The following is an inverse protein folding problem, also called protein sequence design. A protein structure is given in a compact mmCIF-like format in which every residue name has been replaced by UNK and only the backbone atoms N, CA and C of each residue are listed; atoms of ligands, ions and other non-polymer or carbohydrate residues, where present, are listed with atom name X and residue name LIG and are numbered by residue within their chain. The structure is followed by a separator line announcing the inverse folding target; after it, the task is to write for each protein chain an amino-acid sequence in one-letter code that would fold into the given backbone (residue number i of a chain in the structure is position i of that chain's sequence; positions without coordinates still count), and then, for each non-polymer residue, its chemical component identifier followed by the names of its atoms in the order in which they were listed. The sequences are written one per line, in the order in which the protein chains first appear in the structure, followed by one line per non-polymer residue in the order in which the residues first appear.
data_IF_563816373837
#
_entry.id   IF_563816373837
#
_cell.length_a   1.000
_cell.length_b   1.000
_cell.length_c   1.000
_cell.angle_alpha   90.00
_cell.angle_beta   90.00
_cell.angle_gamma   90.00
#
_symmetry.space_group_name_H-M   'P 1'
#
loop_
_entity.id
_entity.type
_entity.pdbx_description
1 polymer ?
#
# COMPACT_ATOMS: atom_id res chain seq x y z
N UNK A 1 -35.05 -11.30 -43.62
CA UNK A 1 -35.11 -11.73 -42.02
C UNK A 1 -33.68 -12.05 -41.68
N UNK A 2 -32.81 -12.98 -42.54
CA UNK A 2 -31.20 -12.82 -42.06
C UNK A 2 -30.51 -11.94 -41.51
N UNK A 3 -30.65 -10.80 -41.80
CA UNK A 3 -29.85 -8.91 -41.83
C UNK A 3 -30.04 -9.24 -40.17
N UNK A 4 -31.35 -9.29 -39.51
CA UNK A 4 -31.85 -8.81 -38.36
C UNK A 4 -31.06 -9.75 -37.38
N UNK A 5 -31.03 -11.01 -37.62
CA UNK A 5 -30.91 -12.61 -37.14
C UNK A 5 -29.27 -12.66 -36.49
N UNK A 6 -28.28 -12.24 -37.78
CA UNK A 6 -26.94 -12.03 -37.85
C UNK A 6 -26.21 -10.66 -36.98
N UNK A 7 -27.27 -9.33 -36.92
CA UNK A 7 -26.89 -8.11 -35.74
C UNK A 7 -27.32 -8.49 -34.56
N UNK A 8 -28.26 -9.42 -34.35
CA UNK A 8 -28.81 -10.54 -32.71
C UNK A 8 -27.67 -10.62 -32.31
N UNK A 9 -27.26 -11.44 -32.95
CA UNK A 9 -25.74 -12.80 -32.85
C UNK A 9 -24.81 -11.99 -32.67
N UNK A 10 -24.25 -10.91 -33.72
CA UNK A 10 -22.97 -10.19 -33.05
C UNK A 10 -23.26 -9.14 -32.13
N UNK A 11 -24.60 -8.63 -31.53
CA UNK A 11 -24.50 -7.94 -30.47
C UNK A 11 -24.44 -8.88 -29.43
N UNK A 12 -24.88 -10.12 -29.45
CA UNK A 12 -25.11 -10.99 -27.79
C UNK A 12 -24.27 -11.44 -27.96
N UNK A 13 -23.42 -12.25 -28.99
CA UNK A 13 -21.20 -11.97 -28.63
C UNK A 13 -20.89 -11.18 -27.84
N UNK A 14 -20.57 -9.69 -28.68
CA UNK A 14 -20.19 -8.62 -27.51
C UNK A 14 -20.26 -8.83 -26.61
N UNK A 15 -21.72 -8.66 -25.86
CA UNK A 15 -21.93 -8.63 -24.25
C UNK A 15 -21.26 -10.17 -23.87
N UNK A 16 -21.31 -11.33 -24.68
CA UNK A 16 -20.97 -12.44 -23.60
C UNK A 16 -18.89 -12.07 -23.22
N UNK A 17 -18.64 -11.95 -24.68
CA UNK A 17 -17.40 -11.27 -24.49
C UNK A 17 -17.16 -10.14 -22.76
N UNK A 18 -17.86 -9.00 -23.40
CA UNK A 18 -17.34 -8.35 -22.38
C UNK A 18 -17.87 -8.76 -20.68
N UNK A 19 -18.73 -10.04 -20.96
CA UNK A 19 -19.08 -10.24 -19.72
C UNK A 19 -18.11 -11.53 -19.03
N UNK A 20 -17.84 -12.03 -19.99
CA UNK A 20 -16.15 -13.27 -19.99
C UNK A 20 -15.02 -12.67 -19.20
N UNK A 21 -14.48 -10.97 -19.90
CA UNK A 21 -13.71 -10.72 -19.60
C UNK A 21 -13.65 -9.70 -18.29
N UNK A 22 -15.02 -9.39 -17.59
CA UNK A 22 -15.53 -9.08 -16.26
C UNK A 22 -15.10 -9.84 -15.78
N UNK A 23 -15.46 -11.55 -15.49
CA UNK A 23 -15.32 -12.07 -14.58
C UNK A 23 -13.66 -12.96 -14.57
N UNK A 24 -13.35 -13.22 -15.77
CA UNK A 24 -11.88 -13.09 -15.88
C UNK A 24 -10.76 -12.11 -14.69
N UNK A 25 -11.75 -10.67 -15.07
CA UNK A 25 -11.06 -9.51 -14.54
C UNK A 25 -11.21 -10.01 -13.00
N UNK A 26 -12.29 -10.16 -12.50
CA UNK A 26 -12.52 -9.65 -11.16
C UNK A 26 -12.47 -11.21 -10.00
N UNK A 27 -12.55 -12.38 -10.51
CA UNK A 27 -12.40 -13.46 -9.97
C UNK A 27 -11.12 -13.87 -10.07
N UNK A 28 -10.82 -13.97 -11.19
CA UNK A 28 -9.27 -14.84 -11.99
C UNK A 28 -8.18 -14.22 -12.29
N UNK A 29 -8.05 -13.05 -12.13
CA UNK A 29 -6.88 -12.34 -12.61
C UNK A 29 -6.19 -12.46 -11.23
N UNK A 30 -4.57 -12.98 -10.89
CA UNK A 30 -4.02 -12.98 -9.98
C UNK A 30 -3.52 -11.71 -9.45
N UNK A 31 -4.10 -11.29 -8.08
CA UNK A 31 -3.55 -9.95 -7.39
C UNK A 31 -2.16 -10.14 -6.96
N UNK A 32 -1.49 -10.33 -7.98
CA UNK A 32 0.28 -10.64 -7.79
C UNK A 32 0.96 -9.22 -8.22
N UNK A 33 0.19 -8.27 -8.87
CA UNK A 33 0.64 -7.27 -9.15
C UNK A 33 1.50 -5.97 -8.50
N UNK A 34 1.78 -6.81 -6.89
CA UNK A 34 2.78 -5.86 -6.12
C UNK A 34 4.13 -6.51 -5.86
N UNK A 35 3.95 -7.94 -6.62
CA UNK A 35 5.72 -8.61 -7.17
C UNK A 35 6.25 -7.40 -8.18
N UNK A 36 5.98 -6.74 -9.11
CA UNK A 36 6.42 -5.90 -9.72
C UNK A 36 7.52 -4.73 -9.33
N UNK A 37 7.06 -4.27 -7.77
CA UNK A 37 7.37 -3.97 -6.72
C UNK A 37 8.37 -4.15 -6.11
N UNK A 38 8.73 -6.07 -5.97
CA UNK A 38 9.45 -6.18 -5.02
C UNK A 38 11.07 -6.63 -6.00
N UNK A 39 11.52 -5.44 -6.20
CA UNK A 39 12.61 -5.39 -7.07
C UNK A 39 14.12 -5.61 -6.64
N UNK A 40 15.00 -6.26 -6.60
CA UNK A 40 16.20 -6.04 -5.65
C UNK A 40 16.48 -6.95 -4.30
N UNK A 41 17.73 -6.95 -3.67
CA UNK A 41 17.78 -7.29 -2.44
C UNK A 41 16.95 -6.51 -1.19
N UNK A 42 15.87 -7.16 -0.49
CA UNK A 42 15.25 -6.43 0.58
C UNK A 42 14.42 -5.78 0.10
N UNK A 43 13.19 -6.00 -0.71
CA UNK A 43 12.71 -4.64 -1.16
C UNK A 43 11.79 -4.10 0.42
N UNK A 44 11.73 -2.72 0.06
CA UNK A 44 10.88 -1.91 1.52
C UNK A 44 10.14 -1.10 0.83
N UNK A 45 8.86 -1.02 1.49
CA UNK A 45 7.90 -0.04 1.44
C UNK A 45 7.73 0.78 2.52
N UNK A 46 7.82 2.07 2.07
CA UNK A 46 7.51 3.09 3.57
C UNK A 46 6.08 3.66 3.37
N UNK A 47 5.95 3.74 4.63
CA UNK A 47 4.32 3.90 4.48
C UNK A 47 4.57 5.01 5.60
N UNK A 48 3.79 6.20 5.41
CA UNK A 48 3.41 7.71 6.04
C UNK A 48 1.98 7.35 7.05
N UNK A 49 1.63 7.98 8.10
CA UNK A 49 0.69 7.67 8.93
C UNK A 49 0.39 6.14 9.22
N UNK A 50 1.13 5.08 9.49
CA UNK A 50 0.64 3.91 9.39
C UNK A 50 0.62 3.70 11.27
N UNK A 51 0.31 4.43 11.89
CA UNK A 51 0.17 4.12 13.04
C UNK A 51 -1.47 3.28 13.56
N UNK A 52 -2.27 4.06 12.10
CA UNK A 52 -3.52 3.60 12.75
C UNK A 52 -4.32 3.37 11.44
N UNK A 53 -5.74 2.70 11.10
CA UNK A 53 -6.59 2.69 10.17
C UNK A 53 -5.77 2.40 8.83
N UNK A 54 -5.62 2.89 7.49
CA UNK A 54 -5.60 2.36 6.66
C UNK A 54 -4.51 2.18 6.47
N UNK A 55 -3.31 3.44 6.77
CA UNK A 55 -1.40 3.18 6.53
C UNK A 55 -1.47 1.91 7.60
N UNK A 56 -2.21 1.33 8.42
CA UNK A 56 -1.34 0.19 9.40
C UNK A 56 -2.00 -1.09 8.99
N UNK A 57 -3.11 -0.77 8.02
CA UNK A 57 -3.28 -2.00 7.72
C UNK A 57 -3.14 -2.65 6.27
N UNK A 58 -2.40 -1.39 5.23
CA UNK A 58 -1.39 -1.82 4.18
C UNK A 58 0.24 -1.89 4.63
N UNK A 59 0.39 -1.56 5.93
CA UNK A 59 1.79 -1.45 6.18
C UNK A 59 1.57 -3.31 6.52
N UNK A 60 0.76 -3.97 7.06
CA UNK A 60 0.55 -5.13 8.16
C UNK A 60 0.53 -6.15 6.69
N UNK A 61 -0.06 -5.60 5.47
CA UNK A 61 -0.78 -6.28 4.29
C UNK A 61 0.82 -6.57 3.53
N UNK A 62 1.48 -5.50 3.16
CA UNK A 62 2.82 -5.64 2.68
C UNK A 62 4.07 -6.54 3.42
N UNK A 63 3.83 -6.41 4.53
CA UNK A 63 4.81 -7.16 5.26
C UNK A 63 4.49 -8.83 5.17
N UNK A 64 3.31 -9.03 5.02
CA UNK A 64 3.14 -10.33 4.98
C UNK A 64 3.23 -10.89 3.48
N UNK A 65 3.00 -9.81 2.43
CA UNK A 65 3.51 -10.10 0.68
C UNK A 65 5.16 -10.57 0.82
N UNK A 66 5.99 -10.21 2.02
CA UNK A 66 7.01 -10.01 1.83
C UNK A 66 7.88 -8.85 1.70
N UNK A 67 7.47 -7.92 1.82
CA UNK A 67 8.25 -6.35 1.53
C UNK A 67 8.56 -6.05 3.09
N UNK A 68 10.17 -5.76 3.35
CA UNK A 68 10.43 -4.53 4.47
C UNK A 68 9.74 -3.62 4.75
N UNK A 69 9.20 -2.87 5.81
CA UNK A 69 8.59 -1.64 5.91
C UNK A 69 8.93 -1.17 6.79
N UNK A 70 9.38 0.26 6.05
CA UNK A 70 9.18 1.34 7.29
C UNK A 70 7.73 2.41 7.95
N UNK A 71 7.60 2.49 8.68
CA UNK A 71 6.28 3.20 9.11
C UNK A 71 6.42 4.40 9.62
N UNK A 72 5.67 5.24 9.39
CA UNK A 72 5.59 6.69 10.09
C UNK A 72 4.99 6.86 11.26
N UNK A 73 5.20 7.44 11.82
CA UNK A 73 3.97 8.04 13.10
C UNK A 73 4.24 9.20 13.66
N UNK A 74 3.04 10.25 14.55
CA UNK A 74 3.73 11.00 15.29
C UNK A 74 3.29 10.53 16.88
N UNK A 75 3.21 9.76 17.20
CA UNK A 75 2.99 8.98 18.82
C UNK A 75 3.58 7.91 19.06
N UNK A 76 5.02 8.19 19.56
CA UNK A 76 5.56 6.82 19.97
C UNK A 76 5.40 5.63 20.45
N UNK A 77 4.26 6.28 21.28
CA UNK A 77 3.75 4.89 22.04
C UNK A 77 3.27 3.83 20.98
N UNK A 78 2.10 4.50 20.14
CA UNK A 78 1.41 4.36 18.80
C UNK A 78 2.01 3.15 18.16
N UNK A 79 3.11 4.04 17.74
CA UNK A 79 4.49 3.39 16.54
C UNK A 79 4.97 2.40 17.24
N UNK A 80 5.70 2.34 18.77
CA UNK A 80 5.86 1.17 19.18
C UNK A 80 5.13 -0.24 19.34
N UNK A 81 3.79 0.31 19.48
CA UNK A 81 2.83 -0.90 19.78
C UNK A 81 2.16 -1.57 18.18
N UNK A 82 2.77 -0.78 16.99
CA UNK A 82 2.59 -1.33 15.72
C UNK A 82 3.91 -1.99 14.93
N UNK A 83 4.76 -1.40 15.18
CA UNK A 83 5.87 -2.33 14.95
C UNK A 83 6.09 -3.61 15.58
N UNK A 84 5.85 -3.74 16.69
CA UNK A 84 5.43 -5.50 17.62
C UNK A 84 4.35 -6.07 16.69
N UNK A 85 3.05 -5.13 16.51
CA UNK A 85 2.29 -6.27 15.92
C UNK A 85 2.32 -6.65 14.30
N UNK A 86 3.26 -5.96 13.27
CA UNK A 86 3.80 -6.19 12.61
C UNK A 86 4.64 -6.77 12.38
N UNK A 87 5.49 -6.90 13.42
CA UNK A 87 6.91 -8.20 13.62
C UNK A 87 5.90 -9.27 13.88
N UNK A 88 5.22 -9.92 14.64
CA UNK A 88 4.58 -10.30 15.14
C UNK A 88 3.65 -11.53 13.40
N UNK A 89 3.45 -10.72 12.77
CA UNK A 89 3.36 -11.73 11.47
C UNK A 89 4.37 -12.34 10.54
N UNK A 90 5.66 -12.13 10.70
CA UNK A 90 6.67 -13.12 9.96
C UNK A 90 8.02 -13.15 10.60
N UNK A 91 8.97 -13.53 10.66
CA UNK A 91 10.00 -13.61 11.83
C UNK A 91 10.91 -13.14 10.67
N UNK A 92 11.20 -13.60 9.67
CA UNK A 92 12.04 -13.06 9.01
C UNK A 92 12.05 -11.55 7.75
N UNK A 93 11.25 -11.38 8.60
CA UNK A 93 11.27 -9.48 8.32
C UNK A 93 11.70 -8.28 8.43
N UNK A 94 12.10 -7.33 7.95
CA UNK A 94 12.59 -6.02 8.86
C UNK A 94 11.45 -4.69 9.26
N UNK A 95 11.23 -4.54 10.33
CA UNK A 95 10.27 -3.43 10.35
C UNK A 95 11.21 -1.96 11.27
N UNK A 96 11.02 -0.91 10.21
CA UNK A 96 11.74 0.12 10.92
C UNK A 96 10.73 1.19 11.07
N UNK A 97 10.92 2.46 11.85
CA UNK A 97 10.56 2.92 12.57
C UNK A 97 11.14 4.42 12.52
N UNK A 98 10.11 5.72 12.09
CA UNK A 98 10.73 6.81 12.62
C UNK A 98 9.40 7.68 12.60
N UNK A 99 9.55 8.28 13.90
CA UNK A 99 8.70 9.26 14.92
C UNK A 99 9.26 10.78 14.06
N UNK A 100 7.69 11.19 13.47
CA UNK A 100 7.73 12.47 12.81
C UNK A 100 6.67 13.28 13.19
N UNK A 101 6.57 14.35 13.33
CA UNK A 101 4.79 15.20 13.11
C UNK A 101 5.20 15.98 11.90
N UNK A 102 4.15 15.25 11.10
CA UNK A 102 3.76 16.08 9.24
C UNK A 102 3.65 17.27 9.64
N UNK A 103 3.03 18.21 10.58
CA UNK A 103 2.34 18.88 10.83
C UNK A 103 3.54 20.65 11.09
N UNK A 104 5.09 19.95 11.37
CA UNK A 104 6.00 20.56 12.25
C UNK A 104 6.53 21.21 11.00
N UNK A 105 6.68 22.71 10.98
CA UNK A 105 7.74 23.49 10.10
C UNK A 105 9.59 23.30 10.32
N UNK A 106 9.36 22.50 11.62
CA UNK A 106 11.00 22.55 12.08
C UNK A 106 11.46 21.34 11.67
N UNK A 107 10.52 20.20 10.93
CA UNK A 107 11.00 19.00 10.97
C UNK A 107 12.17 18.81 9.51
N UNK A 108 13.56 18.55 9.93
CA UNK A 108 14.85 18.20 9.20
C UNK A 108 14.56 17.17 8.29
N UNK A 109 13.38 17.11 7.50
CA UNK A 109 13.42 15.47 6.59
C UNK A 109 14.74 15.50 5.37
N UNK A 110 16.02 16.08 5.78
CA UNK A 110 17.14 15.78 5.09
C UNK A 110 17.98 14.66 5.69
N UNK A 111 17.50 14.81 6.95
CA UNK A 111 18.08 14.25 8.42
C UNK A 111 17.18 13.08 8.21
N UNK A 112 16.08 12.86 8.05
CA UNK A 112 15.41 11.47 7.73
C UNK A 112 15.90 10.74 6.82
N UNK A 113 15.69 11.28 5.89
CA UNK A 113 16.15 10.94 4.36
C UNK A 113 17.43 10.28 4.36
N UNK A 114 18.38 10.91 4.83
CA UNK A 114 19.66 9.92 4.77
C UNK A 114 19.93 9.46 6.00
N UNK A 115 19.37 8.76 6.48
CA UNK A 115 19.17 7.44 7.35
C UNK A 115 18.56 6.25 6.32
N UNK A 116 17.65 6.57 5.42
CA UNK A 116 17.10 5.99 4.33
C UNK A 116 17.46 5.32 3.02
N UNK A 117 18.80 6.31 2.99
CA UNK A 117 19.23 6.13 1.45
C UNK A 117 19.65 4.97 1.27
N UNK A 118 20.30 4.14 1.87
CA UNK A 118 20.93 2.59 1.63
C UNK A 118 20.41 1.37 1.53
N UNK A 119 18.95 2.26 1.93
CA UNK A 119 17.75 0.97 1.92
C UNK A 119 17.07 1.02 0.35
N UNK A 120 16.75 0.00 -0.08
CA UNK A 120 16.08 -0.48 -1.31
C UNK A 120 14.39 -0.23 -0.95
N UNK A 121 13.88 1.06 -1.37
CA UNK A 121 12.73 1.31 -0.90
C UNK A 121 12.38 1.43 -2.29
N UNK A 122 11.29 0.54 -2.62
CA UNK A 122 11.17 0.39 -4.31
C UNK A 122 9.08 0.60 -4.04
N UNK A 123 8.63 1.10 -2.99
CA UNK A 123 7.34 1.49 -2.70
C UNK A 123 7.45 2.75 -1.54
N UNK A 124 6.51 3.55 -1.97
CA UNK A 124 6.48 4.68 -1.17
C UNK A 124 4.31 5.17 -0.99
N UNK A 125 4.51 4.75 0.23
CA UNK A 125 2.83 4.94 0.33
C UNK A 125 2.65 6.40 1.19
N UNK A 126 2.12 7.77 0.32
CA UNK A 126 1.86 8.80 0.85
C UNK A 126 0.07 8.79 1.80
N UNK A 127 -0.13 8.36 3.07
CA UNK A 127 -1.03 7.95 3.82
C UNK A 127 -1.52 9.21 4.92
N UNK A 128 -0.29 9.56 4.75
CA UNK A 128 -0.79 11.12 6.27
C UNK A 128 -1.97 11.86 5.39
N UNK A 129 -2.81 11.98 6.21
CA UNK A 129 -4.19 12.63 6.38
C UNK A 129 -4.33 13.01 7.05
N UNK A 130 -5.03 14.03 7.77
CA UNK A 130 -5.68 14.88 8.93
C UNK A 130 -6.84 15.79 8.42
N UNK A 131 -7.82 15.63 9.04
CA UNK A 131 -8.41 17.41 8.91
C UNK A 131 -7.76 17.95 10.04
N UNK A 132 -7.59 19.42 9.51
CA UNK A 132 -6.70 20.91 10.04
C UNK A 132 -8.39 20.99 11.20
N UNK A 133 -9.47 19.86 11.46
CA UNK A 133 -10.29 20.60 12.04
C UNK A 133 -10.25 20.19 13.29
N UNK A 134 -9.42 19.35 13.91
CA UNK A 134 -9.55 19.08 15.13
C UNK A 134 -7.84 20.05 15.85
N UNK A 135 -7.71 20.90 15.25
CA UNK A 135 -6.64 21.97 15.77
C UNK A 135 -7.03 23.49 16.61
N UNK A 136 -8.56 22.97 16.33
CA UNK A 136 -9.15 24.23 17.22
C UNK A 136 -10.07 23.71 18.42
N UNK A 137 -9.82 23.09 19.05
CA UNK A 137 -10.86 23.11 20.60
C UNK A 137 -9.80 22.97 21.95
#
# INVERSE_FOLDING_TARGET
MGSFTLLGTAVFLYYLLKLADFVWFYFFRPSDEYKKYQQGPQPYALITGATDGIGKSLAKNLYQKGFNVIIHGRSEEKLRATVEEIKALREDGIVESFLVDATSSSTNFASIAKHFNDLNITLFINNVGGTCLEAKR
#
